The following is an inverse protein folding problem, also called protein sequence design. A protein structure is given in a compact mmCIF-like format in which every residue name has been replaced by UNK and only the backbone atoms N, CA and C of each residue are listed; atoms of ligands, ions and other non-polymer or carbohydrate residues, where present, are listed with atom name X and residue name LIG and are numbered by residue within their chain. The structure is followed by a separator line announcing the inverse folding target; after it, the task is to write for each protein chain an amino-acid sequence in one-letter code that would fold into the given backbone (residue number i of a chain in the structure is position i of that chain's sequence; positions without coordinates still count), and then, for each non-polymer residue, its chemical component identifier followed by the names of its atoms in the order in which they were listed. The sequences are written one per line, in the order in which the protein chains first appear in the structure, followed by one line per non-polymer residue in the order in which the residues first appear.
data_IF_325711460956
#
_entry.id   IF_325711460956
#
_cell.length_a   1.000
_cell.length_b   1.000
_cell.length_c   1.000
_cell.angle_alpha   90.00
_cell.angle_beta   90.00
_cell.angle_gamma   90.00
#
_symmetry.space_group_name_H-M   'P 1'
#
loop_
_entity.id
_entity.type
_entity.pdbx_description
1 polymer ?
2 non-polymer ?
3 non-polymer ?
4 water ?
#
# COMPACT_ATOMS: atom_id res chain seq x y z
N UNK A 4 -15.80 14.02 -11.00
CA UNK A 4 -14.77 13.18 -11.62
C UNK A 4 -15.36 12.36 -12.76
N UNK A 5 -15.01 12.73 -13.99
CA UNK A 5 -15.60 12.12 -15.17
C UNK A 5 -15.51 10.60 -15.12
N UNK A 6 -14.29 10.07 -15.04
CA UNK A 6 -14.12 8.62 -15.06
C UNK A 6 -14.91 7.92 -13.97
N UNK A 7 -15.25 8.62 -12.87
CA UNK A 7 -16.06 8.02 -11.83
C UNK A 7 -17.55 8.08 -12.19
N UNK A 8 -18.01 9.21 -12.74
CA UNK A 8 -19.38 9.30 -13.21
C UNK A 8 -19.66 8.23 -14.26
N UNK A 9 -18.69 7.96 -15.13
CA UNK A 9 -18.89 6.90 -16.09
C UNK A 9 -19.04 5.55 -15.41
N UNK A 10 -18.23 5.27 -14.40
CA UNK A 10 -18.38 4.00 -13.69
C UNK A 10 -19.70 3.93 -12.94
N UNK A 11 -20.23 5.07 -12.48
CA UNK A 11 -21.52 5.09 -11.83
C UNK A 11 -22.62 4.64 -12.80
N UNK A 12 -22.71 5.30 -13.95
CA UNK A 12 -23.72 4.94 -14.94
C UNK A 12 -23.57 3.49 -15.37
N UNK A 13 -22.34 3.01 -15.51
CA UNK A 13 -22.13 1.62 -15.90
C UNK A 13 -22.71 0.66 -14.87
N UNK A 14 -22.71 1.04 -13.59
CA UNK A 14 -23.30 0.20 -12.56
C UNK A 14 -24.82 0.27 -12.58
N UNK A 15 -25.37 1.48 -12.74
CA UNK A 15 -26.82 1.63 -12.77
C UNK A 15 -27.42 0.95 -13.99
N UNK A 16 -26.87 1.23 -15.17
CA UNK A 16 -27.35 0.57 -16.38
C UNK A 16 -27.32 -0.94 -16.26
N UNK A 17 -26.55 -1.48 -15.33
CA UNK A 17 -26.50 -2.92 -15.08
C UNK A 17 -27.31 -3.31 -13.84
N UNK A 18 -28.20 -2.44 -13.38
CA UNK A 18 -29.17 -2.80 -12.36
C UNK A 18 -28.73 -2.56 -10.93
N UNK A 19 -27.48 -2.21 -10.69
CA UNK A 19 -26.98 -2.03 -9.33
C UNK A 19 -27.45 -0.67 -8.81
N UNK A 20 -28.21 -0.70 -7.68
CA UNK A 20 -28.75 0.50 -7.05
C UNK A 20 -27.82 0.98 -5.94
N UNK A 21 -27.78 2.29 -5.68
CA UNK A 21 -26.94 2.80 -4.58
C UNK A 21 -27.56 2.51 -3.23
N UNK A 22 -26.79 2.78 -2.18
CA UNK A 22 -27.22 2.54 -0.81
C UNK A 22 -26.71 3.68 0.07
N UNK A 23 -27.54 4.11 1.01
CA UNK A 23 -27.20 5.18 1.93
C UNK A 23 -26.66 4.59 3.24
N UNK A 24 -25.71 5.30 3.84
CA UNK A 24 -25.14 4.92 5.12
C UNK A 24 -25.01 6.17 5.98
N UNK A 25 -24.96 5.96 7.29
CA UNK A 25 -24.88 7.03 8.26
C UNK A 25 -23.59 6.91 9.06
N UNK A 26 -23.27 7.98 9.78
CA UNK A 26 -22.06 8.01 10.59
C UNK A 26 -22.01 6.81 11.52
N UNK A 27 -20.85 6.16 11.57
CA UNK A 27 -20.56 5.02 12.45
C UNK A 27 -21.18 3.72 11.95
N UNK A 28 -21.64 3.67 10.71
CA UNK A 28 -22.14 2.42 10.13
C UNK A 28 -21.02 1.74 9.36
N UNK A 29 -21.13 0.42 9.24
CA UNK A 29 -20.13 -0.40 8.57
C UNK A 29 -20.67 -0.85 7.22
N UNK A 30 -19.98 -0.47 6.14
CA UNK A 30 -20.39 -0.88 4.80
C UNK A 30 -19.99 -2.33 4.54
N UNK A 31 -18.80 -2.73 4.98
CA UNK A 31 -18.45 -4.13 5.12
C UNK A 31 -17.65 -4.29 6.41
N UNK A 32 -17.69 -5.49 6.97
CA UNK A 32 -17.05 -5.77 8.24
C UNK A 32 -16.19 -7.02 8.12
N UNK A 33 -15.38 -7.25 9.16
CA UNK A 33 -14.38 -8.32 9.15
C UNK A 33 -14.97 -9.70 9.39
N UNK A 34 -16.25 -9.81 9.74
CA UNK A 34 -16.84 -11.10 10.10
C UNK A 34 -17.70 -11.69 9.00
N UNK A 35 -18.20 -10.89 8.08
CA UNK A 35 -18.98 -11.42 6.98
C UNK A 35 -18.12 -12.37 6.15
N UNK A 36 -18.57 -13.61 5.89
CA UNK A 36 -17.81 -14.46 4.97
C UNK A 36 -17.88 -13.98 3.54
N UNK A 37 -18.94 -13.28 3.17
CA UNK A 37 -19.06 -12.72 1.83
C UNK A 37 -18.20 -11.47 1.73
N UNK A 38 -17.33 -11.44 0.71
CA UNK A 38 -16.52 -10.27 0.42
C UNK A 38 -17.18 -9.45 -0.67
N UNK A 39 -16.87 -8.14 -0.67
CA UNK A 39 -17.59 -7.19 -1.52
C UNK A 39 -16.61 -6.22 -2.17
N UNK A 40 -17.03 -5.69 -3.31
CA UNK A 40 -16.38 -4.54 -3.93
C UNK A 40 -17.22 -3.31 -3.65
N UNK A 41 -16.58 -2.26 -3.14
CA UNK A 41 -17.27 -1.04 -2.70
C UNK A 41 -16.88 0.09 -3.64
N UNK A 42 -17.88 0.73 -4.23
CA UNK A 42 -17.68 1.97 -4.98
C UNK A 42 -18.20 3.10 -4.12
N UNK A 43 -17.33 3.66 -3.28
CA UNK A 43 -17.67 4.82 -2.48
C UNK A 43 -17.86 6.01 -3.40
N UNK A 44 -19.11 6.38 -3.66
CA UNK A 44 -19.41 7.48 -4.55
C UNK A 44 -19.38 8.82 -3.84
N UNK A 45 -19.96 8.91 -2.64
CA UNK A 45 -19.97 10.14 -1.88
C UNK A 45 -19.84 9.82 -0.39
N UNK A 46 -19.13 10.67 0.33
CA UNK A 46 -18.92 10.51 1.76
C UNK A 46 -17.45 10.25 2.08
N UNK A 47 -17.19 10.12 3.38
CA UNK A 47 -15.86 9.86 3.89
C UNK A 47 -15.94 8.65 4.82
N UNK A 48 -15.05 7.69 4.62
CA UNK A 48 -15.03 6.46 5.40
C UNK A 48 -13.60 6.21 5.89
N UNK A 49 -13.43 5.13 6.64
CA UNK A 49 -12.10 4.76 7.12
C UNK A 49 -12.03 3.25 7.28
N UNK A 50 -10.85 2.70 6.97
CA UNK A 50 -10.57 1.28 7.14
C UNK A 50 -10.06 1.04 8.56
N UNK A 51 -10.70 0.11 9.27
CA UNK A 51 -10.36 -0.12 10.67
C UNK A 51 -10.05 -1.59 10.90
N UNK A 52 -9.19 -1.84 11.90
CA UNK A 52 -8.80 -3.18 12.32
C UNK A 52 -9.00 -3.28 13.82
N UNK A 53 -8.79 -4.49 14.35
CA UNK A 53 -8.93 -4.76 15.78
C UNK A 53 -7.84 -5.72 16.22
N UNK A 54 -7.29 -5.49 17.40
CA UNK A 54 -6.24 -6.32 17.96
C UNK A 54 -6.84 -7.34 18.94
N UNK A 55 -5.96 -8.09 19.59
CA UNK A 55 -6.35 -9.09 20.57
C UNK A 55 -7.07 -8.40 21.72
N UNK A 56 -6.59 -7.19 22.04
CA UNK A 56 -7.20 -6.36 23.08
C UNK A 56 -8.64 -6.01 22.74
N UNK A 57 -8.93 -5.81 21.47
CA UNK A 57 -10.14 -5.09 21.10
C UNK A 57 -9.92 -3.60 20.91
N UNK A 58 -8.67 -3.17 20.88
CA UNK A 58 -8.37 -1.84 20.38
C UNK A 58 -8.75 -1.71 18.92
N UNK A 59 -9.49 -0.64 18.62
CA UNK A 59 -9.75 -0.20 17.25
C UNK A 59 -8.51 0.51 16.71
N UNK A 60 -8.21 0.28 15.44
CA UNK A 60 -7.10 0.92 14.76
C UNK A 60 -7.60 1.52 13.45
N UNK A 61 -7.19 2.76 13.17
CA UNK A 61 -7.49 3.42 11.91
C UNK A 61 -6.30 3.27 10.98
N UNK A 62 -6.54 2.76 9.77
CA UNK A 62 -5.48 2.42 8.83
C UNK A 62 -5.48 3.28 7.58
N UNK A 63 -6.65 3.57 7.02
CA UNK A 63 -6.73 4.28 5.75
C UNK A 63 -8.02 5.07 5.70
N UNK A 64 -8.00 6.17 4.96
CA UNK A 64 -9.18 7.00 4.74
C UNK A 64 -9.52 6.98 3.26
N UNK A 65 -10.82 7.02 2.97
CA UNK A 65 -11.30 7.06 1.59
C UNK A 65 -12.42 8.08 1.47
N UNK A 66 -12.35 8.92 0.44
CA UNK A 66 -13.45 9.78 0.07
C UNK A 66 -13.99 9.33 -1.29
N UNK A 67 -15.28 9.59 -1.50
CA UNK A 67 -15.87 9.31 -2.80
C UNK A 67 -15.52 10.42 -3.76
N UNK A 68 -15.30 10.12 -5.04
CA UNK A 68 -15.40 8.78 -5.60
C UNK A 68 -14.14 7.96 -5.34
N UNK A 69 -14.31 6.65 -5.13
CA UNK A 69 -13.18 5.74 -4.96
C UNK A 69 -13.72 4.32 -4.88
N UNK A 70 -12.81 3.35 -4.96
CA UNK A 70 -13.14 1.93 -4.92
C UNK A 70 -12.37 1.29 -3.76
N UNK A 71 -13.06 0.47 -2.98
CA UNK A 71 -12.44 -0.32 -1.91
C UNK A 71 -12.95 -1.74 -2.04
N UNK A 72 -12.03 -2.70 -2.09
CA UNK A 72 -12.35 -4.11 -2.23
C UNK A 72 -11.83 -4.88 -1.03
N UNK A 73 -12.73 -5.57 -0.34
CA UNK A 73 -12.39 -6.33 0.85
C UNK A 73 -11.90 -7.74 0.54
N UNK A 74 -11.87 -8.12 -0.73
CA UNK A 74 -11.46 -9.46 -1.10
C UNK A 74 -10.66 -9.46 -2.38
N UNK A 75 -9.81 -10.47 -2.52
CA UNK A 75 -9.06 -10.65 -3.76
C UNK A 75 -10.01 -10.96 -4.91
N UNK A 76 -9.72 -10.41 -6.08
CA UNK A 76 -10.64 -10.56 -7.21
C UNK A 76 -10.65 -12.00 -7.70
N UNK A 77 -9.52 -12.69 -7.63
CA UNK A 77 -9.45 -14.06 -8.16
C UNK A 77 -10.05 -15.07 -7.18
N UNK A 78 -9.54 -15.10 -5.96
CA UNK A 78 -10.00 -16.08 -4.98
C UNK A 78 -11.31 -15.69 -4.31
N UNK A 79 -11.65 -14.40 -4.29
CA UNK A 79 -12.90 -13.90 -3.70
C UNK A 79 -12.89 -13.97 -2.18
N UNK A 80 -11.71 -13.85 -1.56
CA UNK A 80 -11.56 -14.04 -0.12
C UNK A 80 -10.90 -12.81 0.49
N UNK A 81 -11.04 -12.68 1.80
CA UNK A 81 -10.63 -11.49 2.52
C UNK A 81 -9.17 -11.15 2.24
N UNK A 82 -8.90 -9.87 2.01
CA UNK A 82 -7.53 -9.36 1.96
C UNK A 82 -7.01 -8.95 3.32
N UNK A 83 -7.77 -9.18 4.39
CA UNK A 83 -7.42 -8.77 5.73
C UNK A 83 -8.69 -8.53 6.51
N UNK A 84 -8.60 -8.71 7.83
CA UNK A 84 -9.76 -8.52 8.71
C UNK A 84 -9.91 -7.03 8.98
N UNK A 85 -10.54 -6.35 8.03
CA UNK A 85 -10.76 -4.91 8.08
C UNK A 85 -12.25 -4.62 8.05
N UNK A 86 -12.62 -3.47 8.62
CA UNK A 86 -13.98 -2.95 8.54
C UNK A 86 -13.94 -1.55 7.95
N UNK A 87 -14.98 -1.21 7.20
CA UNK A 87 -15.07 0.08 6.52
C UNK A 87 -16.20 0.89 7.15
N UNK A 88 -15.84 1.91 7.91
CA UNK A 88 -16.77 2.68 8.72
C UNK A 88 -16.98 4.06 8.11
N UNK A 89 -18.22 4.54 8.16
CA UNK A 89 -18.54 5.90 7.71
C UNK A 89 -18.25 6.87 8.85
N UNK A 90 -17.53 7.95 8.52
CA UNK A 90 -17.27 9.00 9.49
C UNK A 90 -17.91 10.33 9.11
N UNK A 91 -18.31 10.52 7.86
CA UNK A 91 -19.15 11.65 7.50
C UNK A 91 -20.59 11.40 7.96
N UNK A 92 -21.42 12.43 7.86
CA UNK A 92 -22.80 12.31 8.31
C UNK A 92 -23.57 11.33 7.44
N UNK A 93 -23.35 11.35 6.12
CA UNK A 93 -23.97 10.41 5.21
C UNK A 93 -22.97 9.99 4.15
N UNK A 94 -23.22 8.84 3.54
CA UNK A 94 -22.35 8.30 2.50
C UNK A 94 -23.16 7.46 1.54
N UNK A 95 -23.05 7.75 0.25
CA UNK A 95 -23.71 7.00 -0.80
C UNK A 95 -22.71 6.03 -1.43
N UNK A 96 -23.11 4.76 -1.55
CA UNK A 96 -22.18 3.70 -1.91
C UNK A 96 -22.91 2.64 -2.71
N UNK A 97 -22.18 1.98 -3.61
CA UNK A 97 -22.65 0.81 -4.34
C UNK A 97 -21.90 -0.41 -3.83
N UNK A 98 -22.64 -1.46 -3.47
CA UNK A 98 -22.03 -2.66 -2.93
C UNK A 98 -22.19 -3.82 -3.90
N UNK A 99 -21.05 -4.41 -4.28
CA UNK A 99 -21.03 -5.43 -5.31
C UNK A 99 -20.35 -6.68 -4.78
N UNK A 100 -21.00 -7.83 -4.92
CA UNK A 100 -20.33 -9.09 -4.64
C UNK A 100 -19.19 -9.27 -5.63
N UNK A 101 -18.07 -9.80 -5.17
CA UNK A 101 -16.86 -9.79 -5.98
C UNK A 101 -17.04 -10.61 -7.25
N UNK A 102 -17.70 -11.75 -7.13
CA UNK A 102 -17.95 -12.61 -8.28
C UNK A 102 -18.80 -11.89 -9.31
N UNK A 103 -19.77 -11.14 -8.81
CA UNK A 103 -20.64 -10.34 -9.66
C UNK A 103 -19.83 -9.28 -10.38
N UNK A 104 -18.84 -8.72 -9.71
CA UNK A 104 -18.03 -7.66 -10.30
C UNK A 104 -17.27 -8.12 -11.53
N UNK A 105 -16.71 -9.32 -11.51
CA UNK A 105 -15.76 -9.71 -12.56
C UNK A 105 -16.37 -9.89 -13.94
N UNK A 106 -17.50 -10.59 -14.03
CA UNK A 106 -18.29 -10.57 -15.26
C UNK A 106 -18.67 -9.14 -15.64
N UNK A 107 -18.79 -8.27 -14.65
CA UNK A 107 -19.16 -6.89 -14.91
C UNK A 107 -18.00 -6.10 -15.50
N UNK A 108 -16.82 -6.22 -14.89
CA UNK A 108 -15.64 -5.53 -15.40
C UNK A 108 -15.15 -6.14 -16.72
N UNK A 109 -15.52 -7.38 -17.00
CA UNK A 109 -15.05 -8.04 -18.23
C UNK A 109 -15.60 -7.35 -19.47
N UNK A 110 -16.89 -7.04 -19.48
CA UNK A 110 -17.57 -6.54 -20.66
C UNK A 110 -17.34 -5.05 -20.90
N UNK A 111 -16.29 -4.47 -20.30
CA UNK A 111 -15.91 -3.09 -20.56
C UNK A 111 -14.53 -2.82 -19.99
N UNK A 112 -13.51 -2.81 -20.85
CA UNK A 112 -12.14 -2.66 -20.38
C UNK A 112 -11.89 -1.29 -19.77
N UNK A 113 -12.55 -0.25 -20.30
CA UNK A 113 -12.34 1.11 -19.77
C UNK A 113 -12.60 1.15 -18.27
N UNK A 114 -13.72 0.57 -17.84
CA UNK A 114 -14.03 0.55 -16.41
C UNK A 114 -13.11 -0.40 -15.65
N UNK A 115 -12.59 -1.43 -16.32
CA UNK A 115 -11.56 -2.25 -15.71
C UNK A 115 -10.31 -1.42 -15.43
N UNK A 116 -9.88 -0.62 -16.40
CA UNK A 116 -8.74 0.26 -16.19
C UNK A 116 -9.00 1.24 -15.07
N UNK A 117 -10.22 1.76 -14.97
CA UNK A 117 -10.56 2.66 -13.87
C UNK A 117 -10.31 1.98 -12.54
N UNK A 118 -11.01 0.87 -12.29
CA UNK A 118 -10.83 0.14 -11.03
C UNK A 118 -9.36 -0.25 -10.85
N UNK A 119 -8.73 -0.73 -11.92
CA UNK A 119 -7.35 -1.17 -11.82
C UNK A 119 -6.44 -0.05 -11.33
N UNK A 120 -6.68 1.17 -11.82
CA UNK A 120 -5.82 2.29 -11.47
C UNK A 120 -6.10 2.81 -10.07
N UNK A 121 -7.34 2.68 -9.57
CA UNK A 121 -7.61 3.05 -8.19
C UNK A 121 -6.76 2.23 -7.23
N UNK A 122 -6.56 0.95 -7.55
CA UNK A 122 -5.66 0.12 -6.76
C UNK A 122 -4.24 0.66 -6.82
N UNK A 123 -3.80 1.10 -8.00
CA UNK A 123 -2.46 1.66 -8.12
C UNK A 123 -2.30 2.91 -7.25
N UNK A 124 -3.24 3.85 -7.38
CA UNK A 124 -3.22 5.02 -6.50
C UNK A 124 -3.12 4.62 -5.05
N UNK A 125 -3.78 3.52 -4.67
CA UNK A 125 -3.76 3.07 -3.29
C UNK A 125 -2.38 2.56 -2.90
N UNK A 126 -1.74 1.78 -3.77
CA UNK A 126 -0.40 1.27 -3.48
C UNK A 126 0.56 2.43 -3.24
N UNK A 127 0.64 3.36 -4.19
CA UNK A 127 1.63 4.43 -4.11
C UNK A 127 1.32 5.39 -2.96
N UNK A 128 0.05 5.59 -2.64
CA UNK A 128 -0.30 6.39 -1.47
C UNK A 128 0.34 5.82 -0.21
N UNK A 129 0.20 4.51 -0.01
CA UNK A 129 0.74 3.89 1.19
C UNK A 129 2.27 3.96 1.23
N UNK A 130 2.91 3.91 0.06
CA UNK A 130 4.36 3.99 0.03
C UNK A 130 4.86 5.42 0.22
N UNK A 131 4.08 6.41 -0.21
CA UNK A 131 4.44 7.80 0.06
C UNK A 131 4.21 8.14 1.54
N UNK A 132 3.12 7.64 2.12
CA UNK A 132 2.92 7.81 3.56
C UNK A 132 4.09 7.20 4.33
N UNK A 133 4.48 5.98 3.98
CA UNK A 133 5.62 5.34 4.64
C UNK A 133 6.89 6.12 4.41
N UNK A 134 7.08 6.66 3.20
CA UNK A 134 8.30 7.41 2.90
C UNK A 134 8.36 8.69 3.72
N UNK A 135 7.24 9.43 3.79
CA UNK A 135 7.23 10.66 4.57
C UNK A 135 7.42 10.38 6.06
N UNK A 136 6.76 9.34 6.57
CA UNK A 136 6.96 8.98 7.97
C UNK A 136 8.39 8.55 8.25
N UNK A 137 9.04 7.90 7.28
CA UNK A 137 10.41 7.44 7.50
C UNK A 137 11.36 8.61 7.70
N UNK A 138 11.07 9.76 7.08
CA UNK A 138 11.97 10.91 7.12
C UNK A 138 11.58 11.83 8.27
N UNK A 139 10.36 12.36 8.22
CA UNK A 139 9.90 13.37 9.16
C UNK A 139 8.94 12.82 10.21
N UNK A 140 8.87 11.50 10.34
CA UNK A 140 8.12 10.85 11.41
C UNK A 140 6.64 11.21 11.44
N UNK A 141 6.06 11.08 12.64
CA UNK A 141 4.65 11.41 12.82
C UNK A 141 4.36 12.83 12.39
N UNK A 142 5.31 13.74 12.62
CA UNK A 142 5.13 15.12 12.16
C UNK A 142 4.99 15.19 10.65
N UNK A 143 5.60 14.25 9.92
CA UNK A 143 5.45 14.18 8.49
C UNK A 143 4.11 13.60 8.08
N UNK A 144 3.64 12.60 8.83
CA UNK A 144 2.34 12.01 8.56
C UNK A 144 1.23 13.05 8.73
N UNK A 145 1.26 13.81 9.82
CA UNK A 145 0.23 14.81 10.08
C UNK A 145 0.23 15.87 8.99
N UNK A 146 1.41 16.41 8.67
CA UNK A 146 1.50 17.41 7.60
C UNK A 146 1.00 16.84 6.29
N UNK A 147 1.28 15.56 6.03
CA UNK A 147 0.75 14.94 4.83
C UNK A 147 -0.76 14.86 4.84
N UNK A 148 -1.34 14.34 5.93
CA UNK A 148 -2.79 14.28 6.03
C UNK A 148 -3.41 15.66 5.94
N UNK A 149 -2.74 16.69 6.46
CA UNK A 149 -3.22 18.05 6.29
C UNK A 149 -3.09 18.50 4.83
N UNK A 150 -1.99 18.14 4.18
CA UNK A 150 -1.80 18.51 2.78
C UNK A 150 -2.91 17.92 1.91
N UNK A 151 -3.25 16.65 2.13
CA UNK A 151 -4.32 16.02 1.36
C UNK A 151 -5.62 16.78 1.55
N UNK A 152 -6.01 17.02 2.80
CA UNK A 152 -7.26 17.73 3.06
C UNK A 152 -7.25 19.11 2.41
N UNK A 153 -6.09 19.77 2.39
CA UNK A 153 -5.98 21.08 1.76
C UNK A 153 -6.23 20.99 0.27
N UNK A 154 -5.64 19.99 -0.40
CA UNK A 154 -5.79 19.88 -1.85
C UNK A 154 -7.20 19.47 -2.24
N UNK A 155 -7.87 18.68 -1.41
CA UNK A 155 -9.16 18.10 -1.78
C UNK A 155 -10.31 19.03 -1.45
N UNK A 156 -10.26 19.70 -0.29
CA UNK A 156 -11.36 20.53 0.17
C UNK A 156 -11.00 22.01 0.27
N UNK A 157 -9.79 22.40 -0.11
CA UNK A 157 -9.34 23.77 0.07
C UNK A 157 -9.78 24.67 -1.07
N UNK A 158 -10.23 25.87 -0.70
CA UNK A 158 -10.59 26.93 -1.63
C UNK A 158 -9.77 28.17 -1.29
N UNK A 159 -9.14 28.77 -2.30
CA UNK A 159 -8.30 29.93 -2.06
C UNK A 159 -9.16 31.15 -1.73
N UNK A 160 -8.80 31.86 -0.66
CA UNK A 160 -9.55 33.02 -0.17
C UNK A 160 -8.57 34.05 0.38
N UNK A 161 -9.04 35.23 0.78
CA UNK A 161 -8.10 36.20 1.36
C UNK A 161 -7.57 35.80 2.72
N UNK A 162 -8.36 35.07 3.51
CA UNK A 162 -7.91 34.55 4.78
C UNK A 162 -7.03 33.32 4.64
N UNK A 163 -6.92 32.75 3.44
CA UNK A 163 -6.11 31.56 3.23
C UNK A 163 -6.88 30.52 2.43
N UNK A 164 -6.51 29.25 2.60
CA UNK A 164 -7.18 28.15 1.92
C UNK A 164 -8.21 27.59 2.91
N UNK A 165 -9.44 28.04 2.79
CA UNK A 165 -10.51 27.57 3.66
C UNK A 165 -10.77 26.09 3.42
N UNK A 166 -10.70 25.30 4.49
CA UNK A 166 -11.02 23.89 4.41
C UNK A 166 -12.53 23.75 4.42
N UNK A 167 -13.13 23.65 3.23
CA UNK A 167 -14.57 23.50 3.12
C UNK A 167 -14.97 22.10 3.58
N UNK A 168 -15.24 21.96 4.87
CA UNK A 168 -15.51 20.67 5.47
C UNK A 168 -15.99 20.88 6.90
N UNK A 169 -17.14 20.29 7.25
CA UNK A 169 -17.75 20.56 8.55
C UNK A 169 -16.73 20.33 9.66
N UNK A 170 -16.78 21.20 10.68
CA UNK A 170 -15.82 21.13 11.77
C UNK A 170 -15.90 19.80 12.51
N UNK A 171 -17.09 19.20 12.56
CA UNK A 171 -17.21 17.87 13.15
C UNK A 171 -16.30 16.89 12.43
N UNK A 172 -16.53 16.69 11.13
CA UNK A 172 -15.73 15.76 10.35
C UNK A 172 -14.25 16.15 10.34
N UNK A 173 -13.97 17.46 10.32
CA UNK A 173 -12.58 17.90 10.23
C UNK A 173 -11.82 17.65 11.52
N UNK A 174 -12.50 17.69 12.67
CA UNK A 174 -11.84 17.43 13.94
C UNK A 174 -11.46 15.96 14.08
N UNK A 175 -12.34 15.06 13.62
CA UNK A 175 -12.04 13.64 13.69
C UNK A 175 -10.81 13.28 12.87
N UNK A 176 -10.78 13.71 11.61
CA UNK A 176 -9.75 13.24 10.67
C UNK A 176 -8.35 13.52 11.21
N UNK A 177 -8.09 14.75 11.63
CA UNK A 177 -6.78 15.12 12.13
C UNK A 177 -6.24 14.15 13.17
N UNK A 185 -4.72 9.36 19.76
CA UNK A 185 -3.41 9.45 20.42
C UNK A 185 -3.23 10.83 21.04
N UNK A 186 -2.46 10.90 22.13
CA UNK A 186 -2.15 12.18 22.74
C UNK A 186 -1.06 12.91 21.97
N UNK A 187 -0.08 12.17 21.43
CA UNK A 187 0.96 12.79 20.62
C UNK A 187 0.39 13.42 19.36
N UNK A 188 -0.73 12.89 18.86
CA UNK A 188 -1.36 13.47 17.67
C UNK A 188 -1.97 14.83 18.01
N UNK A 189 -2.60 14.94 19.18
CA UNK A 189 -3.25 16.19 19.55
C UNK A 189 -2.23 17.33 19.63
N UNK A 190 -1.05 17.02 20.17
CA UNK A 190 -0.07 18.08 20.37
C UNK A 190 0.53 18.56 19.05
N UNK A 191 0.72 17.69 18.12
CA UNK A 191 1.31 18.06 16.83
C UNK A 191 0.35 18.96 16.05
N UNK A 192 -0.93 18.57 16.00
CA UNK A 192 -1.92 19.40 15.31
C UNK A 192 -1.94 20.80 15.92
N UNK A 193 -1.93 20.88 17.25
CA UNK A 193 -2.04 22.17 17.90
C UNK A 193 -0.80 23.03 17.69
N UNK A 194 0.39 22.41 17.66
CA UNK A 194 1.59 23.18 17.41
C UNK A 194 1.56 23.82 16.02
N UNK A 195 1.03 23.11 15.03
CA UNK A 195 0.81 23.71 13.73
C UNK A 195 -0.17 24.87 13.83
N UNK A 196 -1.21 24.70 14.62
CA UNK A 196 -2.12 25.79 14.89
C UNK A 196 -1.40 26.92 15.62
N UNK A 197 -0.54 26.58 16.56
CA UNK A 197 0.24 27.57 17.27
C UNK A 197 1.15 28.34 16.31
N UNK A 198 1.84 27.62 15.43
CA UNK A 198 2.74 28.23 14.46
C UNK A 198 2.03 28.92 13.31
N UNK A 199 0.70 28.98 13.34
CA UNK A 199 -0.09 29.69 12.34
C UNK A 199 0.00 29.03 10.97
N UNK A 200 0.27 27.73 10.93
CA UNK A 200 0.18 26.97 9.68
C UNK A 200 -1.27 26.87 9.25
N UNK A 201 -2.14 26.41 10.14
CA UNK A 201 -3.58 26.40 9.94
C UNK A 201 -4.20 27.23 11.05
N UNK A 202 -5.13 28.10 10.69
CA UNK A 202 -5.70 29.09 11.60
C UNK A 202 -7.21 28.88 11.69
N UNK A 203 -7.76 29.11 12.88
CA UNK A 203 -9.20 29.16 13.09
C UNK A 203 -9.65 30.61 13.05
N UNK A 204 -10.74 30.87 12.33
CA UNK A 204 -11.21 32.24 12.15
C UNK A 204 -12.63 32.25 11.59
N UNK A 205 -13.56 32.84 12.33
CA UNK A 205 -14.95 32.96 11.91
C UNK A 205 -15.56 31.57 11.64
N UNK A 206 -15.42 30.69 12.63
CA UNK A 206 -16.02 29.35 12.63
C UNK A 206 -15.42 28.42 11.58
N UNK A 207 -14.38 28.85 10.85
CA UNK A 207 -13.79 28.04 9.80
C UNK A 207 -12.29 27.92 10.03
N UNK A 208 -11.67 27.00 9.28
CA UNK A 208 -10.23 26.76 9.36
C UNK A 208 -9.59 27.10 8.02
N UNK A 209 -8.49 27.86 8.06
CA UNK A 209 -7.78 28.29 6.86
C UNK A 209 -6.33 27.83 6.95
N UNK A 210 -5.81 27.28 5.86
CA UNK A 210 -4.41 26.92 5.77
C UNK A 210 -3.65 28.13 5.23
N UNK A 211 -2.58 28.51 5.92
CA UNK A 211 -1.88 29.75 5.61
C UNK A 211 -0.40 29.56 5.30
N UNK A 212 0.19 28.41 5.61
CA UNK A 212 1.58 28.11 5.27
C UNK A 212 1.61 26.78 4.52
N UNK A 213 1.13 26.81 3.27
CA UNK A 213 1.11 25.60 2.45
C UNK A 213 2.50 25.05 2.23
N UNK A 214 3.51 25.91 2.11
CA UNK A 214 4.87 25.45 1.92
C UNK A 214 5.34 24.62 3.10
N UNK A 215 4.87 24.95 4.31
CA UNK A 215 5.24 24.16 5.48
C UNK A 215 4.80 22.71 5.32
N UNK A 216 3.57 22.50 4.83
CA UNK A 216 3.07 21.15 4.63
C UNK A 216 3.81 20.44 3.51
N UNK A 217 3.97 21.12 2.37
CA UNK A 217 4.71 20.52 1.26
C UNK A 217 6.13 20.13 1.67
N UNK A 218 6.74 20.89 2.58
CA UNK A 218 8.11 20.62 2.98
C UNK A 218 8.22 19.31 3.75
N UNK A 219 7.28 19.06 4.67
CA UNK A 219 7.38 17.93 5.57
C UNK A 219 6.60 16.71 5.10
N UNK A 220 5.84 16.83 4.01
CA UNK A 220 5.22 15.68 3.34
C UNK A 220 5.55 15.74 1.86
N UNK A 221 6.84 15.75 1.52
CA UNK A 221 7.22 15.98 0.12
C UNK A 221 6.85 14.83 -0.79
N UNK A 222 6.83 13.60 -0.30
CA UNK A 222 6.51 12.46 -1.14
C UNK A 222 5.01 12.28 -1.32
N UNK A 223 4.22 12.70 -0.33
CA UNK A 223 2.78 12.74 -0.54
C UNK A 223 2.37 13.92 -1.40
N UNK A 224 3.18 14.99 -1.41
CA UNK A 224 2.95 16.08 -2.35
C UNK A 224 3.25 15.63 -3.78
N UNK A 225 4.24 14.75 -3.96
CA UNK A 225 4.51 14.19 -5.28
C UNK A 225 3.41 13.21 -5.68
N UNK A 226 3.01 12.33 -4.76
CA UNK A 226 1.93 11.40 -5.05
C UNK A 226 0.71 12.12 -5.60
N UNK A 227 0.33 13.21 -4.95
CA UNK A 227 -0.79 14.01 -5.41
C UNK A 227 -0.51 14.60 -6.78
N UNK A 228 0.72 15.03 -7.00
CA UNK A 228 1.09 15.63 -8.28
C UNK A 228 1.02 14.60 -9.40
N UNK A 229 1.48 13.37 -9.14
CA UNK A 229 1.49 12.33 -10.16
C UNK A 229 0.14 11.64 -10.31
N UNK A 230 -0.69 11.65 -9.28
CA UNK A 230 -1.97 10.96 -9.29
C UNK A 230 -3.17 11.89 -9.53
N UNK A 231 -3.15 13.09 -8.94
CA UNK A 231 -4.23 14.07 -9.09
C UNK A 231 -3.62 15.40 -9.51
N UNK A 232 -3.07 15.48 -10.72
CA UNK A 232 -2.41 16.73 -11.14
C UNK A 232 -3.34 17.92 -11.21
N UNK A 233 -4.54 17.74 -11.75
CA UNK A 233 -5.47 18.87 -11.86
C UNK A 233 -5.85 19.41 -10.49
N UNK A 234 -6.10 18.52 -9.53
CA UNK A 234 -6.37 18.97 -8.16
C UNK A 234 -5.12 19.55 -7.52
N UNK A 235 -3.94 19.02 -7.86
CA UNK A 235 -2.69 19.56 -7.35
C UNK A 235 -2.40 20.94 -7.91
N UNK A 236 -2.84 21.20 -9.15
CA UNK A 236 -2.48 22.45 -9.81
C UNK A 236 -3.24 23.67 -9.30
N UNK A 237 -4.45 23.48 -8.80
CA UNK A 237 -5.27 24.62 -8.39
C UNK A 237 -4.57 25.45 -7.32
N UNK A 238 -3.89 24.80 -6.38
CA UNK A 238 -3.23 25.48 -5.27
C UNK A 238 -1.72 25.61 -5.49
N UNK A 239 -1.23 25.28 -6.68
CA UNK A 239 0.19 25.40 -6.97
C UNK A 239 0.42 26.26 -8.21
N UNK B 4 3.75 -21.53 -8.55
CA UNK B 4 2.63 -20.62 -8.74
C UNK B 4 1.96 -20.88 -10.08
N UNK B 5 0.77 -21.49 -10.03
CA UNK B 5 0.06 -21.86 -11.25
C UNK B 5 -0.21 -20.65 -12.13
N UNK B 6 -0.90 -19.64 -11.57
CA UNK B 6 -1.31 -18.49 -12.38
C UNK B 6 -0.12 -17.66 -12.84
N UNK B 7 1.02 -17.74 -12.16
CA UNK B 7 2.21 -17.02 -12.60
C UNK B 7 2.86 -17.72 -13.78
N UNK B 8 3.02 -19.05 -13.69
CA UNK B 8 3.53 -19.81 -14.82
C UNK B 8 2.67 -19.62 -16.06
N UNK B 9 1.35 -19.51 -15.87
CA UNK B 9 0.46 -19.27 -17.00
C UNK B 9 0.65 -17.86 -17.58
N UNK B 10 0.98 -16.89 -16.73
CA UNK B 10 1.27 -15.56 -17.23
C UNK B 10 2.58 -15.55 -18.01
N UNK B 11 3.57 -16.34 -17.57
CA UNK B 11 4.82 -16.46 -18.31
C UNK B 11 4.57 -16.91 -19.74
N UNK B 12 3.81 -18.00 -19.92
CA UNK B 12 3.53 -18.49 -21.27
C UNK B 12 2.87 -17.41 -22.12
N UNK B 13 1.83 -16.76 -21.57
CA UNK B 13 1.10 -15.76 -22.34
C UNK B 13 2.02 -14.67 -22.87
N UNK B 14 3.07 -14.33 -22.14
CA UNK B 14 3.99 -13.29 -22.58
C UNK B 14 4.93 -13.81 -23.67
N UNK B 15 5.52 -14.99 -23.44
CA UNK B 15 6.46 -15.54 -24.43
C UNK B 15 5.76 -15.81 -25.75
N UNK B 16 4.50 -16.24 -25.71
CA UNK B 16 3.72 -16.43 -26.93
C UNK B 16 3.31 -15.12 -27.57
N UNK B 17 3.69 -13.98 -27.00
CA UNK B 17 3.41 -12.66 -27.58
C UNK B 17 4.68 -11.92 -27.94
N UNK B 18 5.83 -12.59 -27.96
CA UNK B 18 7.07 -11.97 -28.35
C UNK B 18 7.83 -11.29 -27.23
N UNK B 19 7.46 -11.52 -25.98
CA UNK B 19 8.13 -10.92 -24.83
C UNK B 19 9.07 -11.97 -24.23
N UNK B 20 10.37 -11.66 -24.23
CA UNK B 20 11.39 -12.59 -23.80
C UNK B 20 11.94 -12.20 -22.44
N UNK B 21 12.50 -13.15 -21.69
CA UNK B 21 13.08 -12.84 -20.39
C UNK B 21 14.44 -12.16 -20.53
N UNK B 22 14.84 -11.48 -19.46
CA UNK B 22 16.07 -10.71 -19.45
C UNK B 22 16.80 -10.94 -18.14
N UNK B 23 18.12 -11.16 -18.23
CA UNK B 23 18.94 -11.34 -17.04
C UNK B 23 19.36 -9.98 -16.48
N UNK B 24 19.27 -9.86 -15.15
CA UNK B 24 19.74 -8.69 -14.44
C UNK B 24 20.59 -9.15 -13.26
N UNK B 25 21.76 -8.56 -13.11
CA UNK B 25 22.64 -8.90 -12.00
C UNK B 25 22.51 -7.89 -10.88
N UNK B 26 23.02 -8.27 -9.71
CA UNK B 26 22.88 -7.48 -8.50
C UNK B 26 23.21 -6.01 -8.76
N UNK B 27 22.42 -5.12 -8.16
CA UNK B 27 22.62 -3.67 -8.14
C UNK B 27 22.13 -3.00 -9.42
N UNK B 28 21.65 -3.75 -10.42
CA UNK B 28 21.10 -3.14 -11.61
C UNK B 28 19.67 -2.65 -11.35
N UNK B 29 19.30 -1.58 -12.05
CA UNK B 29 17.98 -0.96 -11.90
C UNK B 29 17.12 -1.37 -13.08
N UNK B 30 16.08 -2.17 -12.82
CA UNK B 30 15.23 -2.67 -13.88
C UNK B 30 14.39 -1.53 -14.47
N UNK B 31 13.93 -0.61 -13.63
CA UNK B 31 13.50 0.70 -14.09
C UNK B 31 14.01 1.73 -13.09
N UNK B 32 14.07 2.99 -13.54
CA UNK B 32 14.65 4.06 -12.74
C UNK B 32 13.71 5.26 -12.73
N UNK B 33 13.91 6.11 -11.73
CA UNK B 33 13.03 7.26 -11.49
C UNK B 33 13.22 8.38 -12.50
N UNK B 34 14.29 8.36 -13.30
CA UNK B 34 14.54 9.40 -14.29
C UNK B 34 14.07 9.03 -15.69
N UNK B 35 13.72 7.78 -15.92
CA UNK B 35 13.28 7.37 -17.24
C UNK B 35 11.83 7.79 -17.45
N UNK B 36 11.53 8.64 -18.44
CA UNK B 36 10.12 9.02 -18.65
C UNK B 36 9.27 7.88 -19.18
N UNK B 37 9.87 6.84 -19.76
CA UNK B 37 9.14 5.67 -20.20
C UNK B 37 8.84 4.78 -18.99
N UNK B 38 7.57 4.51 -18.75
CA UNK B 38 7.15 3.65 -17.66
C UNK B 38 6.87 2.24 -18.15
N UNK B 39 7.14 1.26 -17.30
CA UNK B 39 7.10 -0.14 -17.69
C UNK B 39 6.25 -0.94 -16.71
N UNK B 40 5.82 -2.10 -17.18
CA UNK B 40 5.28 -3.15 -16.34
C UNK B 40 6.32 -4.26 -16.23
N UNK B 41 6.67 -4.63 -15.01
CA UNK B 41 7.74 -5.59 -14.75
C UNK B 41 7.09 -6.85 -14.19
N UNK B 42 7.29 -7.97 -14.88
CA UNK B 42 6.92 -9.29 -14.35
C UNK B 42 8.20 -9.94 -13.85
N UNK B 43 8.50 -9.72 -12.58
CA UNK B 43 9.67 -10.33 -11.94
C UNK B 43 9.39 -11.82 -11.77
N UNK B 44 9.98 -12.64 -12.63
CA UNK B 44 9.75 -14.08 -12.57
C UNK B 44 10.62 -14.76 -11.53
N UNK B 45 11.88 -14.34 -11.42
CA UNK B 45 12.80 -14.94 -10.47
C UNK B 45 13.78 -13.89 -9.98
N UNK B 46 14.15 -13.99 -8.71
CA UNK B 46 15.06 -13.06 -8.08
C UNK B 46 14.36 -12.22 -7.02
N UNK B 47 15.15 -11.33 -6.42
CA UNK B 47 14.68 -10.46 -5.35
C UNK B 47 15.03 -9.02 -5.71
N UNK B 48 14.09 -8.11 -5.47
CA UNK B 48 14.26 -6.70 -5.82
C UNK B 48 13.76 -5.84 -4.67
N UNK B 49 14.02 -4.54 -4.78
CA UNK B 49 13.55 -3.57 -3.79
C UNK B 49 13.21 -2.27 -4.49
N UNK B 50 12.11 -1.67 -4.08
CA UNK B 50 11.73 -0.35 -4.56
C UNK B 50 12.51 0.70 -3.79
N UNK B 51 13.09 1.67 -4.50
CA UNK B 51 13.88 2.72 -3.88
C UNK B 51 13.42 4.09 -4.36
N UNK B 52 13.70 5.09 -3.53
CA UNK B 52 13.54 6.50 -3.88
C UNK B 52 14.81 7.22 -3.47
N UNK B 53 15.47 7.86 -4.43
CA UNK B 53 16.73 8.54 -4.18
C UNK B 53 16.46 10.04 -4.16
N UNK B 54 16.85 10.68 -3.07
CA UNK B 54 16.69 12.12 -2.92
C UNK B 54 17.85 12.86 -3.59
N UNK B 55 17.62 14.15 -3.87
CA UNK B 55 18.70 15.00 -4.36
C UNK B 55 19.88 14.96 -3.41
N UNK B 56 19.61 14.85 -2.10
CA UNK B 56 20.68 14.69 -1.12
C UNK B 56 21.59 13.52 -1.46
N UNK B 57 21.04 12.54 -2.18
CA UNK B 57 21.72 11.29 -2.46
C UNK B 57 21.49 10.18 -1.46
N UNK B 58 20.62 10.42 -0.48
CA UNK B 58 20.13 9.35 0.37
C UNK B 58 19.20 8.40 -0.37
N UNK B 59 19.17 7.14 0.05
CA UNK B 59 18.34 6.14 -0.57
C UNK B 59 17.31 5.56 0.39
N UNK B 60 16.05 5.57 -0.02
CA UNK B 60 14.95 5.13 0.82
C UNK B 60 14.45 3.78 0.32
N UNK B 61 14.45 2.78 1.19
CA UNK B 61 14.00 1.43 0.84
C UNK B 61 12.53 1.30 1.20
N UNK B 62 11.67 1.27 0.17
CA UNK B 62 10.23 1.38 0.35
C UNK B 62 9.52 0.03 0.33
N UNK B 63 9.94 -0.90 -0.53
CA UNK B 63 9.23 -2.16 -0.70
C UNK B 63 10.21 -3.20 -1.20
N UNK B 64 9.85 -4.47 -1.03
CA UNK B 64 10.64 -5.60 -1.50
C UNK B 64 9.74 -6.59 -2.22
N UNK B 65 10.29 -7.24 -3.25
CA UNK B 65 9.54 -8.21 -4.03
C UNK B 65 10.44 -9.37 -4.43
N UNK B 66 9.90 -10.57 -4.31
CA UNK B 66 10.50 -11.76 -4.89
C UNK B 66 9.65 -12.21 -6.08
N UNK B 67 10.26 -13.03 -6.95
CA UNK B 67 9.53 -13.58 -8.07
C UNK B 67 8.82 -14.87 -7.65
N UNK B 68 7.63 -15.15 -8.18
CA UNK B 68 6.97 -14.33 -9.21
C UNK B 68 6.15 -13.20 -8.60
N UNK B 69 6.21 -12.03 -9.25
CA UNK B 69 5.41 -10.89 -8.84
C UNK B 69 5.43 -9.88 -9.98
N UNK B 70 4.55 -8.87 -9.88
CA UNK B 70 4.41 -7.85 -10.90
C UNK B 70 4.53 -6.48 -10.24
N UNK B 71 5.35 -5.61 -10.84
CA UNK B 71 5.57 -4.26 -10.36
C UNK B 71 5.45 -3.32 -11.55
N UNK B 72 4.44 -2.44 -11.52
CA UNK B 72 4.22 -1.47 -12.57
C UNK B 72 4.71 -0.10 -12.10
N UNK B 73 5.55 0.53 -12.90
CA UNK B 73 6.09 1.85 -12.59
C UNK B 73 5.20 2.99 -13.07
N UNK B 74 4.17 2.70 -13.86
CA UNK B 74 3.28 3.72 -14.37
C UNK B 74 1.83 3.31 -14.24
N UNK B 75 0.95 4.31 -14.35
CA UNK B 75 -0.48 4.07 -14.27
C UNK B 75 -0.99 3.45 -15.57
N UNK B 76 -1.74 2.36 -15.44
CA UNK B 76 -2.16 1.59 -16.62
C UNK B 76 -2.92 2.46 -17.59
N UNK B 77 -3.62 3.48 -17.09
CA UNK B 77 -4.46 4.31 -17.95
C UNK B 77 -3.69 5.50 -18.51
N UNK B 78 -3.08 6.32 -17.64
CA UNK B 78 -2.36 7.50 -18.09
C UNK B 78 -0.96 7.18 -18.60
N UNK B 79 -0.37 6.06 -18.18
CA UNK B 79 0.98 5.66 -18.55
C UNK B 79 2.05 6.54 -17.91
N UNK B 80 1.67 7.44 -17.01
CA UNK B 80 2.61 8.30 -16.33
C UNK B 80 3.09 7.66 -15.03
N UNK B 81 4.16 8.20 -14.49
CA UNK B 81 4.79 7.61 -13.31
C UNK B 81 3.83 7.59 -12.13
N UNK B 82 3.84 6.47 -11.39
CA UNK B 82 3.13 6.39 -10.12
C UNK B 82 3.97 6.91 -8.96
N UNK B 83 5.22 7.31 -9.23
CA UNK B 83 6.12 7.77 -8.20
C UNK B 83 7.55 7.64 -8.66
N UNK B 84 8.43 8.52 -8.18
CA UNK B 84 9.83 8.52 -8.60
C UNK B 84 10.55 7.38 -7.88
N UNK B 85 10.34 6.17 -8.39
CA UNK B 85 10.87 4.96 -7.79
C UNK B 85 11.82 4.25 -8.75
N UNK B 86 12.69 3.43 -8.18
CA UNK B 86 13.55 2.53 -8.96
C UNK B 86 13.33 1.11 -8.45
N UNK B 87 13.65 0.14 -9.29
CA UNK B 87 13.57 -1.27 -8.95
C UNK B 87 14.97 -1.86 -9.02
N UNK B 88 15.63 -1.97 -7.86
CA UNK B 88 17.00 -2.46 -7.79
C UNK B 88 17.02 -3.96 -7.54
N UNK B 89 17.99 -4.64 -8.12
CA UNK B 89 18.20 -6.06 -7.90
C UNK B 89 19.15 -6.24 -6.73
N UNK B 90 18.73 -7.02 -5.73
CA UNK B 90 19.57 -7.29 -4.57
C UNK B 90 20.00 -8.74 -4.47
N UNK B 91 19.45 -9.62 -5.31
CA UNK B 91 20.00 -10.96 -5.47
C UNK B 91 21.10 -10.94 -6.54
N UNK B 92 21.88 -12.02 -6.60
CA UNK B 92 23.00 -12.07 -7.54
C UNK B 92 22.52 -11.93 -8.97
N UNK B 93 21.49 -12.69 -9.35
CA UNK B 93 20.87 -12.58 -10.66
C UNK B 93 19.37 -12.43 -10.50
N UNK B 94 18.73 -11.93 -11.56
CA UNK B 94 17.29 -11.75 -11.59
C UNK B 94 16.79 -11.93 -13.01
N UNK B 95 15.58 -12.47 -13.13
CA UNK B 95 14.95 -12.73 -14.42
C UNK B 95 13.59 -12.02 -14.44
N UNK B 96 13.41 -11.13 -15.42
CA UNK B 96 12.24 -10.28 -15.47
C UNK B 96 11.80 -10.08 -16.92
N UNK B 97 10.49 -9.98 -17.12
CA UNK B 97 9.91 -9.66 -18.42
C UNK B 97 9.52 -8.18 -18.40
N UNK B 98 10.24 -7.37 -19.17
CA UNK B 98 10.08 -5.92 -19.15
C UNK B 98 9.16 -5.51 -20.29
N UNK B 99 8.12 -4.75 -19.98
CA UNK B 99 7.06 -4.42 -20.91
C UNK B 99 6.78 -2.93 -20.83
N UNK B 100 6.65 -2.28 -21.98
CA UNK B 100 6.06 -0.96 -22.04
C UNK B 100 4.59 -1.00 -21.62
N UNK B 101 4.14 0.04 -20.93
CA UNK B 101 2.79 0.07 -20.38
C UNK B 101 1.77 0.01 -21.51
N UNK B 102 2.03 0.72 -22.60
CA UNK B 102 1.06 0.76 -23.69
C UNK B 102 0.88 -0.62 -24.32
N UNK B 103 1.96 -1.40 -24.38
CA UNK B 103 1.86 -2.76 -24.87
C UNK B 103 1.12 -3.67 -23.90
N UNK B 104 1.08 -3.31 -22.60
CA UNK B 104 0.39 -4.15 -21.63
C UNK B 104 -1.13 -4.06 -21.80
N UNK B 105 -1.65 -2.84 -21.98
CA UNK B 105 -3.08 -2.68 -22.21
C UNK B 105 -3.55 -3.52 -23.39
N UNK B 106 -2.68 -3.71 -24.38
CA UNK B 106 -3.04 -4.53 -25.54
C UNK B 106 -3.15 -6.02 -25.16
N UNK B 107 -2.30 -6.48 -24.25
CA UNK B 107 -2.29 -7.89 -23.86
C UNK B 107 -3.34 -8.20 -22.80
N UNK B 108 -3.35 -7.46 -21.68
CA UNK B 108 -4.36 -7.67 -20.67
C UNK B 108 -5.76 -7.49 -21.22
N UNK B 109 -5.90 -6.84 -22.39
CA UNK B 109 -7.20 -6.75 -23.04
C UNK B 109 -7.63 -8.11 -23.58
N UNK B 110 -6.74 -8.76 -24.34
CA UNK B 110 -7.08 -10.00 -25.03
C UNK B 110 -7.40 -11.12 -24.07
N UNK B 111 -6.69 -11.19 -22.95
CA UNK B 111 -7.03 -12.15 -21.90
C UNK B 111 -7.49 -11.50 -20.60
N UNK B 112 -8.68 -11.83 -20.16
CA UNK B 112 -9.15 -11.51 -18.81
C UNK B 112 -8.34 -12.22 -17.72
N UNK B 113 -8.01 -13.47 -17.94
CA UNK B 113 -7.57 -14.33 -16.86
C UNK B 113 -6.28 -13.80 -16.26
N UNK B 114 -5.39 -13.39 -17.14
CA UNK B 114 -4.16 -12.71 -16.76
C UNK B 114 -4.38 -11.34 -16.14
N UNK B 115 -5.33 -10.60 -16.68
CA UNK B 115 -5.62 -9.26 -16.19
C UNK B 115 -6.00 -9.34 -14.72
N UNK B 116 -6.79 -10.34 -14.36
CA UNK B 116 -7.08 -10.61 -12.96
C UNK B 116 -5.81 -10.91 -12.18
N UNK B 117 -4.88 -11.66 -12.77
CA UNK B 117 -3.66 -12.01 -12.06
C UNK B 117 -2.88 -10.76 -11.66
N UNK B 118 -2.61 -9.88 -12.62
CA UNK B 118 -1.91 -8.63 -12.30
C UNK B 118 -2.76 -7.80 -11.33
N UNK B 119 -4.07 -7.78 -11.53
CA UNK B 119 -4.96 -7.07 -10.62
C UNK B 119 -4.81 -7.59 -9.20
N UNK B 120 -4.64 -8.91 -9.05
CA UNK B 120 -4.52 -9.50 -7.72
C UNK B 120 -3.19 -9.15 -7.06
N UNK B 121 -2.13 -8.95 -7.86
CA UNK B 121 -0.85 -8.56 -7.28
C UNK B 121 -0.96 -7.19 -6.61
N UNK B 122 -1.59 -6.23 -7.29
CA UNK B 122 -1.81 -4.92 -6.70
C UNK B 122 -2.48 -5.04 -5.34
N UNK B 123 -3.53 -5.87 -5.26
CA UNK B 123 -4.22 -6.06 -3.99
C UNK B 123 -3.27 -6.58 -2.91
N UNK B 124 -2.37 -7.48 -3.28
CA UNK B 124 -1.40 -7.99 -2.32
C UNK B 124 -0.46 -6.88 -1.85
N UNK B 125 -0.11 -5.96 -2.74
CA UNK B 125 0.74 -4.83 -2.33
C UNK B 125 0.03 -3.96 -1.30
N UNK B 126 -1.22 -3.57 -1.58
CA UNK B 126 -1.93 -2.65 -0.69
C UNK B 126 -2.08 -3.28 0.69
N UNK B 127 -2.65 -4.47 0.75
CA UNK B 127 -2.86 -5.15 2.03
C UNK B 127 -1.54 -5.48 2.72
N UNK B 128 -0.44 -5.56 1.96
CA UNK B 128 0.85 -5.80 2.57
C UNK B 128 1.39 -4.55 3.27
N UNK B 129 1.26 -3.39 2.61
CA UNK B 129 1.70 -2.14 3.23
C UNK B 129 0.85 -1.82 4.45
N UNK B 130 -0.45 -2.10 4.38
CA UNK B 130 -1.33 -1.84 5.52
C UNK B 130 -1.04 -2.78 6.68
N UNK B 131 -0.67 -4.04 6.38
CA UNK B 131 -0.30 -4.96 7.44
C UNK B 131 1.06 -4.61 8.04
N UNK B 132 2.01 -4.21 7.20
CA UNK B 132 3.26 -3.66 7.70
C UNK B 132 2.99 -2.50 8.64
N UNK B 133 2.16 -1.56 8.20
CA UNK B 133 1.82 -0.41 9.04
C UNK B 133 1.12 -0.85 10.32
N UNK B 134 0.15 -1.76 10.19
CA UNK B 134 -0.63 -2.18 11.36
C UNK B 134 0.26 -2.76 12.44
N UNK B 135 1.09 -3.75 12.08
CA UNK B 135 1.99 -4.36 13.06
C UNK B 135 2.95 -3.33 13.65
N UNK B 136 3.29 -2.30 12.89
CA UNK B 136 4.22 -1.29 13.39
C UNK B 136 3.54 -0.40 14.42
N UNK B 137 2.27 -0.06 14.20
CA UNK B 137 1.56 0.81 15.13
C UNK B 137 1.42 0.16 16.50
N UNK B 138 1.22 -1.15 16.54
CA UNK B 138 0.99 -1.86 17.80
C UNK B 138 2.30 -2.26 18.46
N UNK B 139 3.29 -2.69 17.68
CA UNK B 139 4.54 -3.22 18.24
C UNK B 139 5.79 -2.48 17.76
N UNK B 140 5.66 -1.50 16.88
CA UNK B 140 6.79 -0.67 16.52
C UNK B 140 7.89 -1.40 15.77
N UNK B 141 9.10 -0.85 15.89
CA UNK B 141 10.25 -1.41 15.19
C UNK B 141 10.44 -2.89 15.53
N UNK B 142 10.23 -3.25 16.80
CA UNK B 142 10.37 -4.65 17.20
C UNK B 142 9.41 -5.54 16.41
N UNK B 143 8.17 -5.09 16.23
CA UNK B 143 7.22 -5.88 15.46
C UNK B 143 7.57 -5.94 13.98
N UNK B 144 8.01 -4.81 13.42
CA UNK B 144 8.41 -4.79 12.02
C UNK B 144 9.46 -5.85 11.74
N UNK B 145 10.53 -5.88 12.53
CA UNK B 145 11.61 -6.83 12.31
C UNK B 145 11.10 -8.26 12.48
N UNK B 146 10.34 -8.51 13.55
CA UNK B 146 9.71 -9.82 13.70
C UNK B 146 8.93 -10.19 12.45
N UNK B 147 8.19 -9.24 11.89
CA UNK B 147 7.43 -9.51 10.68
C UNK B 147 8.33 -9.94 9.53
N UNK B 148 9.42 -9.20 9.30
CA UNK B 148 10.32 -9.55 8.22
C UNK B 148 10.94 -10.93 8.43
N UNK B 149 11.43 -11.19 9.65
CA UNK B 149 11.96 -12.51 9.96
C UNK B 149 10.92 -13.59 9.71
N UNK B 150 9.67 -13.33 10.11
CA UNK B 150 8.62 -14.34 9.95
C UNK B 150 8.39 -14.67 8.49
N UNK B 151 8.29 -13.64 7.64
CA UNK B 151 8.07 -13.87 6.22
C UNK B 151 9.26 -14.59 5.61
N UNK B 152 10.48 -14.18 5.97
CA UNK B 152 11.66 -14.89 5.49
C UNK B 152 11.66 -16.34 5.95
N UNK B 153 11.09 -16.61 7.13
CA UNK B 153 11.01 -17.98 7.61
C UNK B 153 9.99 -18.79 6.81
N UNK B 154 8.82 -18.22 6.54
CA UNK B 154 7.82 -18.90 5.74
C UNK B 154 8.34 -19.21 4.35
N UNK B 155 8.92 -18.21 3.69
CA UNK B 155 9.28 -18.36 2.28
C UNK B 155 10.57 -19.16 2.12
N UNK B 156 11.60 -18.83 2.91
CA UNK B 156 12.90 -19.47 2.77
C UNK B 156 13.21 -20.34 3.98
N UNK B 157 12.25 -21.15 4.40
CA UNK B 157 12.39 -21.97 5.58
C UNK B 157 12.78 -23.40 5.24
N UNK B 158 13.88 -23.85 5.82
CA UNK B 158 14.30 -25.25 5.74
C UNK B 158 14.55 -25.75 7.15
N UNK B 159 13.94 -26.88 7.49
CA UNK B 159 14.11 -27.43 8.83
C UNK B 159 15.49 -28.05 8.97
N UNK B 160 16.23 -27.62 9.98
CA UNK B 160 17.56 -28.12 10.28
C UNK B 160 17.66 -28.40 11.78
N UNK B 161 18.70 -29.12 12.20
CA UNK B 161 18.87 -29.35 13.65
C UNK B 161 19.12 -28.08 14.44
N UNK B 162 19.57 -27.00 13.79
CA UNK B 162 19.79 -25.72 14.45
C UNK B 162 18.58 -24.79 14.36
N UNK B 163 17.39 -25.35 14.22
CA UNK B 163 16.20 -24.56 14.00
C UNK B 163 15.82 -24.51 12.53
N UNK B 164 15.08 -23.46 12.18
CA UNK B 164 14.63 -23.25 10.81
C UNK B 164 15.66 -22.33 10.13
N UNK B 165 16.48 -22.91 9.27
CA UNK B 165 17.48 -22.12 8.55
C UNK B 165 16.82 -21.26 7.49
N UNK B 166 17.18 -19.98 7.46
CA UNK B 166 16.69 -19.05 6.44
C UNK B 166 17.66 -19.18 5.27
N UNK B 167 17.20 -19.82 4.19
CA UNK B 167 18.08 -20.26 3.13
C UNK B 167 18.31 -19.12 2.16
N UNK B 168 19.06 -18.12 2.62
CA UNK B 168 19.53 -17.04 1.79
C UNK B 168 21.01 -16.82 2.03
N UNK B 169 21.70 -16.26 1.05
CA UNK B 169 23.14 -16.06 1.16
C UNK B 169 23.45 -14.58 1.10
N UNK B 170 24.52 -14.16 1.77
CA UNK B 170 24.87 -12.77 1.83
C UNK B 170 23.71 -11.97 2.40
N UNK B 171 23.03 -12.56 3.37
CA UNK B 171 21.70 -12.08 3.74
C UNK B 171 21.90 -10.94 4.71
N UNK B 172 22.15 -9.76 4.16
CA UNK B 172 22.83 -8.70 4.89
C UNK B 172 21.94 -8.27 6.05
N UNK B 173 22.55 -7.97 7.18
CA UNK B 173 21.76 -7.46 8.30
C UNK B 173 21.18 -6.08 7.99
N UNK B 174 21.89 -5.28 7.21
CA UNK B 174 21.38 -3.95 6.85
C UNK B 174 20.20 -4.06 5.90
N UNK B 175 20.28 -4.97 4.92
CA UNK B 175 19.14 -5.22 4.04
C UNK B 175 17.97 -5.78 4.82
N UNK B 176 18.24 -6.45 5.94
CA UNK B 176 17.16 -6.95 6.79
C UNK B 176 16.41 -5.81 7.47
N UNK B 177 17.13 -4.79 7.92
CA UNK B 177 16.49 -3.66 8.56
C UNK B 177 15.79 -2.75 7.57
N UNK B 178 16.38 -2.58 6.38
CA UNK B 178 15.75 -1.74 5.36
C UNK B 178 14.34 -2.22 5.03
N UNK B 179 14.11 -3.54 5.07
CA UNK B 179 12.79 -4.08 4.76
C UNK B 179 11.83 -3.90 5.93
N UNK B 180 12.34 -3.82 7.16
CA UNK B 180 11.52 -3.59 8.34
C UNK B 180 11.12 -2.11 8.49
N UNK B 181 11.54 -1.25 7.56
CA UNK B 181 11.24 0.16 7.69
C UNK B 181 12.12 0.90 8.66
N UNK B 182 13.34 0.41 8.88
CA UNK B 182 14.29 0.99 9.83
C UNK B 182 15.57 1.30 9.07
N UNK B 183 16.01 2.55 9.14
CA UNK B 183 17.09 3.04 8.28
C UNK B 183 18.47 2.74 8.84
N UNK B 184 18.75 3.13 10.07
CA UNK B 184 20.09 3.10 10.63
C UNK B 184 20.30 1.84 11.47
N UNK B 185 21.53 1.34 11.48
CA UNK B 185 21.84 0.04 12.07
C UNK B 185 21.85 -0.01 13.61
N UNK B 186 21.69 1.14 14.25
CA UNK B 186 21.69 1.19 15.71
C UNK B 186 20.51 0.44 16.30
N UNK B 187 19.31 0.91 15.97
CA UNK B 187 18.08 0.31 16.47
C UNK B 187 18.00 -1.16 16.12
N UNK B 188 18.35 -1.48 14.88
CA UNK B 188 18.29 -2.85 14.41
C UNK B 188 19.24 -3.73 15.22
N UNK B 189 20.46 -3.26 15.40
CA UNK B 189 21.44 -3.99 16.20
C UNK B 189 20.88 -4.25 17.58
N UNK B 190 20.27 -3.23 18.17
CA UNK B 190 19.70 -3.36 19.52
C UNK B 190 18.64 -4.45 19.57
N UNK B 191 17.68 -4.37 18.66
CA UNK B 191 16.55 -5.30 18.61
C UNK B 191 17.06 -6.72 18.39
N UNK B 192 17.93 -6.92 17.40
CA UNK B 192 18.43 -8.26 17.12
C UNK B 192 19.17 -8.82 18.32
N UNK B 193 19.92 -7.97 19.02
CA UNK B 193 20.64 -8.43 20.22
C UNK B 193 19.69 -9.08 21.20
N UNK B 194 18.58 -8.40 21.50
CA UNK B 194 17.59 -8.97 22.41
C UNK B 194 16.99 -10.25 21.85
N UNK B 195 16.95 -10.39 20.53
CA UNK B 195 16.39 -11.60 19.92
C UNK B 195 17.34 -12.78 20.05
N UNK B 196 18.65 -12.55 19.87
CA UNK B 196 19.61 -13.62 20.10
C UNK B 196 19.66 -13.99 21.58
N UNK B 197 19.55 -12.99 22.46
CA UNK B 197 19.57 -13.25 23.90
C UNK B 197 18.35 -14.09 24.31
N UNK B 198 17.17 -13.69 23.85
CA UNK B 198 15.95 -14.44 24.16
C UNK B 198 15.84 -15.73 23.37
N UNK B 199 16.85 -16.11 22.60
CA UNK B 199 16.90 -17.40 21.90
C UNK B 199 15.80 -17.51 20.85
N UNK B 200 15.48 -16.40 20.20
CA UNK B 200 14.54 -16.43 19.08
C UNK B 200 15.25 -16.76 17.78
N UNK B 201 16.46 -16.21 17.59
CA UNK B 201 17.25 -16.42 16.39
C UNK B 201 18.69 -16.72 16.80
N UNK B 202 19.47 -17.19 15.84
CA UNK B 202 20.88 -17.47 16.05
C UNK B 202 21.63 -17.18 14.76
N UNK B 203 22.81 -16.58 14.88
CA UNK B 203 23.66 -16.34 13.73
C UNK B 203 24.79 -17.34 13.78
N UNK B 204 24.81 -18.29 12.85
CA UNK B 204 25.67 -19.45 13.00
C UNK B 204 26.60 -19.66 11.80
N UNK B 205 26.10 -20.36 10.79
CA UNK B 205 26.86 -20.51 9.56
C UNK B 205 26.59 -19.33 8.65
N UNK B 206 26.99 -18.15 9.12
CA UNK B 206 26.98 -16.97 8.27
C UNK B 206 25.55 -16.70 7.84
N UNK B 207 24.61 -17.17 8.67
CA UNK B 207 23.25 -17.42 8.23
C UNK B 207 22.32 -17.36 9.43
N UNK B 208 21.03 -17.17 9.17
CA UNK B 208 20.08 -16.94 10.23
C UNK B 208 19.22 -18.17 10.42
N UNK B 209 19.16 -18.66 11.66
CA UNK B 209 18.29 -19.77 12.02
C UNK B 209 17.25 -19.27 13.01
N UNK B 210 16.01 -19.72 12.83
CA UNK B 210 14.90 -19.38 13.71
C UNK B 210 14.69 -20.54 14.69
N UNK B 211 14.53 -20.21 15.96
CA UNK B 211 14.39 -21.21 17.01
C UNK B 211 13.08 -21.10 17.79
N UNK B 212 12.37 -19.97 17.70
CA UNK B 212 11.11 -19.76 18.41
C UNK B 212 10.15 -19.07 17.43
N UNK B 213 9.50 -19.88 16.59
CA UNK B 213 8.58 -19.34 15.60
C UNK B 213 7.39 -18.65 16.25
N UNK B 214 6.86 -19.24 17.33
CA UNK B 214 5.69 -18.67 17.99
C UNK B 214 5.95 -17.24 18.46
N UNK B 215 7.20 -16.92 18.82
CA UNK B 215 7.54 -15.57 19.24
C UNK B 215 7.29 -14.57 18.11
N UNK B 216 7.81 -14.87 16.92
CA UNK B 216 7.63 -13.97 15.78
C UNK B 216 6.15 -13.76 15.48
N UNK B 217 5.38 -14.85 15.48
CA UNK B 217 3.93 -14.72 15.27
C UNK B 217 3.30 -13.83 16.32
N UNK B 218 3.84 -13.83 17.54
CA UNK B 218 3.21 -13.12 18.65
C UNK B 218 3.25 -11.61 18.44
N UNK B 219 4.29 -11.10 17.79
CA UNK B 219 4.47 -9.67 17.60
C UNK B 219 4.34 -9.23 16.15
N UNK B 220 4.02 -10.16 15.24
CA UNK B 220 3.70 -9.82 13.85
C UNK B 220 2.36 -10.43 13.46
N UNK B 221 1.32 -10.23 14.26
CA UNK B 221 0.04 -10.91 14.00
C UNK B 221 -0.62 -10.45 12.71
N UNK B 222 -0.68 -9.14 12.50
CA UNK B 222 -1.33 -8.61 11.31
C UNK B 222 -0.57 -9.00 10.04
N UNK B 223 0.76 -9.07 10.11
CA UNK B 223 1.52 -9.54 8.97
C UNK B 223 1.43 -11.05 8.84
N UNK B 224 1.37 -11.77 9.97
CA UNK B 224 1.09 -13.20 9.91
C UNK B 224 -0.31 -13.44 9.38
N UNK B 225 -1.28 -12.65 9.86
CA UNK B 225 -2.63 -12.70 9.28
C UNK B 225 -2.59 -12.49 7.78
N UNK B 226 -1.81 -11.51 7.32
CA UNK B 226 -1.74 -11.21 5.90
C UNK B 226 -1.25 -12.41 5.10
N UNK B 227 -0.17 -13.03 5.55
CA UNK B 227 0.36 -14.19 4.82
C UNK B 227 -0.60 -15.35 4.85
N UNK B 228 -1.30 -15.55 5.98
CA UNK B 228 -2.31 -16.60 6.05
C UNK B 228 -3.40 -16.37 5.01
N UNK B 229 -3.84 -15.13 4.84
CA UNK B 229 -4.88 -14.80 3.88
C UNK B 229 -4.35 -14.66 2.46
N UNK B 230 -3.06 -14.34 2.29
CA UNK B 230 -2.47 -14.10 0.98
C UNK B 230 -1.80 -15.34 0.40
N UNK B 231 -1.05 -16.09 1.22
CA UNK B 231 -0.31 -17.26 0.76
C UNK B 231 -0.58 -18.41 1.73
N UNK B 232 -1.82 -18.90 1.78
CA UNK B 232 -2.15 -19.96 2.76
C UNK B 232 -1.34 -21.23 2.55
N UNK B 233 -0.99 -21.57 1.32
CA UNK B 233 -0.20 -22.77 1.08
C UNK B 233 1.18 -22.64 1.73
N UNK B 234 1.90 -21.55 1.42
CA UNK B 234 3.19 -21.32 2.05
C UNK B 234 3.04 -21.13 3.55
N UNK B 235 1.95 -20.50 3.98
CA UNK B 235 1.71 -20.29 5.41
C UNK B 235 1.53 -21.61 6.14
N UNK B 236 0.84 -22.57 5.52
CA UNK B 236 0.60 -23.86 6.15
C UNK B 236 1.86 -24.66 6.39
N UNK B 237 2.96 -24.32 5.72
CA UNK B 237 4.22 -25.03 5.92
C UNK B 237 4.60 -25.10 7.39
N UNK B 238 4.40 -23.99 8.12
CA UNK B 238 4.91 -23.84 9.47
C UNK B 238 3.80 -23.41 10.42
N UNK B 239 2.60 -23.96 10.23
CA UNK B 239 1.49 -23.70 11.15
C UNK B 239 0.68 -24.98 11.35
X LIG C 1 -9.32 -3.31 1.47
X LIG C 1 -8.20 -2.27 1.44
X LIG C 1 -6.87 -2.85 0.96
X LIG C 1 -8.59 -1.21 0.58
X LIG D 1 -6.74 5.48 -0.51
X LIG D 1 -6.01 6.79 -0.81
X LIG D 1 -5.99 7.11 -2.30
X LIG D 1 -6.64 7.84 -0.12
X LIG E 1 -15.26 -8.66 4.92
X LIG F 1 -1.18 25.99 -11.14
X LIG G 1 5.12 -6.61 -1.79
X LIG G 1 5.41 -8.09 -1.49
X LIG G 1 4.12 -8.88 -1.22
X LIG G 1 6.08 -8.65 -2.59
X LIG H 1 5.83 0.83 -8.27
X LIG H 1 5.04 0.32 -7.07
X LIG H 1 3.91 1.27 -6.68
X LIG H 1 4.49 -0.94 -7.39
X LIG I 1 10.35 5.31 -13.95
#
# INVERSE_FOLDING_TARGET
GAMNAQAEEFKKYLETNGIKPKQFHKKELIFNQWDPQEYCIFLYDGITKLTSISENGTIMNLQYYKGAFVIMSGFIDTETSVGYYNLEVISEQATAYVIKINELKELLSKNLTHFFYVFQTLQKQVSYSLAKFNDFSINGKHGSICGQLLILTYVYGKETPDGIKITLDNLTMQELGYSSGIAHSSAVSRIISKLKQEKVIVYKNSCFYVQNLDYLKRYAPKLDEWFYLACPATWGKLN
GAMNAQAEEFKKYLETNGIKPKQFHKKELIFNQWDPQEYCIFLYDGITKLTSISENGTIMNLQYYKGAFVIMSGFIDTETSVGYYNLEVISEQATAYVIKINELKELLSKNLTHFFYVFQTLQKQVSYSLAKFNDFSINGKHGSICGQLLILTYVYGKETPDGIKITLDNLTMQELGYSSGIAHSSAVSRIISKLKQEKVIVYKNSCFYVQNLDYLKRYAPKLDEWFYLACPATWGKLN
IPA C1 C2 C3 O2
IPA C1 C2 C3 O2
NA NA
NA NA
IPA C1 C2 C3 O2
IPA C1 C2 C3 O2
NA NA
#
